data_IF_727997127116
#
_entry.id   IF_727997127116
#
_cell.length_a   1.000
_cell.length_b   1.000
_cell.length_c   1.000
_cell.angle_alpha   90.00
_cell.angle_beta   90.00
_cell.angle_gamma   90.00
#
_symmetry.space_group_name_H-M   'P 1'
#
loop_
_entity.id
_entity.type
_entity.pdbx_description
1 polymer ?
#
# COMPACT_ATOMS: atom_id res chain seq x y z
N UNK A 1 -18.20 -24.03 16.76
CA UNK A 1 -19.20 -23.33 16.44
C UNK A 1 -20.00 -23.57 15.39
N UNK A 2 -21.17 -23.44 15.76
CA UNK A 2 -22.25 -23.58 14.63
C UNK A 2 -22.39 -22.16 13.24
N UNK A 3 -22.55 -22.38 12.69
CA UNK A 3 -22.64 -20.96 11.69
C UNK A 3 -24.09 -19.87 11.97
N UNK A 4 -24.48 -20.52 12.87
CA UNK A 4 -25.51 -19.65 13.60
C UNK A 4 -24.50 -18.35 14.96
N UNK A 5 -23.40 -19.09 15.16
CA UNK A 5 -23.08 -18.10 16.24
C UNK A 5 -22.20 -16.96 15.60
N UNK A 6 -22.42 -16.46 14.30
CA UNK A 6 -22.20 -15.18 13.27
C UNK A 6 -23.26 -14.54 12.79
N UNK A 7 -23.37 -13.36 13.50
CA UNK A 7 -24.02 -12.51 12.90
C UNK A 7 -24.54 -12.19 11.29
N UNK A 8 -25.64 -12.08 10.86
CA UNK A 8 -26.00 -12.06 9.03
C UNK A 8 -24.88 -11.26 8.47
N UNK A 9 -25.21 -10.03 9.42
CA UNK A 9 -25.06 -8.79 8.54
C UNK A 9 -23.20 -8.51 8.53
N UNK A 10 -22.14 -9.65 9.82
CA UNK A 10 -20.87 -9.97 9.02
C UNK A 10 -20.88 -10.73 8.26
N UNK A 11 -21.65 -11.71 7.48
CA UNK A 11 -21.46 -12.37 6.42
C UNK A 11 -21.80 -11.66 5.58
N UNK A 12 -23.04 -10.59 5.25
CA UNK A 12 -22.92 -9.96 4.25
C UNK A 12 -22.02 -8.54 4.10
N UNK A 13 -20.92 -8.40 5.30
CA UNK A 13 -20.45 -7.17 5.20
C UNK A 13 -19.27 -8.10 4.71
N UNK A 14 -18.67 -9.91 4.42
CA UNK A 14 -17.54 -10.29 4.18
C UNK A 14 -17.62 -10.61 3.05
N UNK A 15 -18.86 -10.87 2.51
CA UNK A 15 -19.07 -11.09 1.20
C UNK A 15 -18.71 -10.46 -0.08
N UNK A 16 -17.73 -10.67 -0.94
CA UNK A 16 -17.03 -10.82 -2.16
C UNK A 16 -17.62 -11.60 -3.18
N UNK A 17 -18.13 -11.17 -4.56
CA UNK A 17 -18.44 -11.50 -5.65
C UNK A 17 -19.67 -11.83 -6.13
N UNK A 18 -19.80 -12.07 -6.75
CA UNK A 18 -21.71 -12.24 -7.60
C UNK A 18 -22.63 -13.32 -6.80
N UNK A 19 -23.69 -13.60 -7.09
CA UNK A 19 -24.32 -14.49 -6.30
C UNK A 19 -24.16 -16.04 -7.05
N UNK A 20 -23.02 -15.96 -7.76
CA UNK A 20 -22.99 -17.52 -8.08
C UNK A 20 -21.44 -18.10 -7.75
N UNK A 21 -20.92 -17.05 -6.84
CA UNK A 21 -19.62 -17.10 -6.78
C UNK A 21 -19.18 -16.64 -5.30
N UNK A 22 -19.94 -17.03 -4.09
CA UNK A 22 -19.93 -16.28 -3.13
C UNK A 22 -18.57 -16.53 -2.57
N UNK A 23 -17.54 -15.67 -2.34
CA UNK A 23 -16.47 -15.37 -1.92
C UNK A 23 -16.70 -14.83 -0.30
N UNK A 24 -15.72 -15.21 0.91
CA UNK A 24 -15.89 -14.21 2.43
C UNK A 24 -14.66 -13.62 2.48
N UNK A 25 -14.28 -12.76 2.85
CA UNK A 25 -13.00 -11.56 3.40
C UNK A 25 -13.32 -12.31 4.77
N UNK A 26 -12.22 -13.30 5.11
CA UNK A 26 -11.96 -13.90 6.62
C UNK A 26 -11.56 -13.15 7.31
N UNK A 27 -11.01 -11.89 6.69
CA UNK A 27 -10.21 -11.07 7.60
C UNK A 27 -11.76 -10.12 8.64
N UNK A 28 -12.55 -10.13 8.03
CA UNK A 28 -13.96 -9.21 8.62
C UNK A 28 -14.64 -9.99 9.83
N UNK A 29 -14.60 -11.41 9.25
CA UNK A 29 -15.15 -12.95 10.09
C UNK A 29 -14.55 -12.77 11.40
N UNK A 30 -13.08 -12.78 11.36
CA UNK A 30 -12.08 -13.39 12.17
C UNK A 30 -11.77 -11.97 13.03
N UNK A 31 -12.33 -10.95 12.35
CA UNK A 31 -12.28 -9.67 13.57
C UNK A 31 -13.00 -9.37 14.25
N UNK A 32 -14.31 -10.29 13.70
CA UNK A 32 -15.46 -10.02 15.01
C UNK A 32 -14.90 -11.09 15.69
N UNK A 33 -14.66 -12.68 15.64
CA UNK A 33 -14.47 -13.50 16.47
C UNK A 33 -13.48 -13.21 17.45
N UNK A 34 -12.57 -11.99 17.12
CA UNK A 34 -11.45 -11.93 18.07
C UNK A 34 -12.00 -11.24 19.70
N UNK A 35 -13.52 -10.66 19.23
CA UNK A 35 -14.06 -10.10 20.61
C UNK A 35 -14.24 -11.14 21.18
N UNK A 36 -14.67 -12.25 20.63
CA UNK A 36 -15.15 -12.94 21.59
C UNK A 36 -14.19 -14.42 22.02
N UNK A 37 -12.98 -14.85 21.13
CA UNK A 37 -12.03 -15.61 21.19
C UNK A 37 -10.39 -15.02 20.96
N UNK A 38 -10.45 -14.05 21.81
CA UNK A 38 -9.22 -13.31 21.81
C UNK A 38 -7.72 -13.70 21.15
N UNK A 39 -7.47 -14.83 21.56
CA UNK A 39 -5.94 -15.33 21.23
C UNK A 39 -6.49 -16.05 19.95
N UNK A 40 -7.60 -16.71 19.98
CA UNK A 40 -7.82 -17.63 18.63
C UNK A 40 -8.13 -16.49 17.26
N UNK A 41 -8.59 -16.06 17.44
CA UNK A 41 -8.94 -14.68 16.28
C UNK A 41 -7.49 -13.73 16.33
N UNK A 42 -6.49 -13.50 17.16
CA UNK A 42 -5.04 -12.81 16.65
C UNK A 42 -4.10 -13.82 15.92
N UNK A 43 -4.77 -15.29 16.42
CA UNK A 43 -3.96 -15.99 15.44
C UNK A 43 -4.29 -16.05 14.41
N UNK A 44 -5.32 -16.22 14.13
CA UNK A 44 -6.03 -16.02 13.06
C UNK A 44 -6.10 -14.75 11.90
N UNK A 45 -6.16 -14.15 12.55
CA UNK A 45 -5.78 -12.82 11.43
C UNK A 45 -4.54 -12.36 11.51
N UNK A 46 -3.31 -13.41 12.45
CA UNK A 46 -1.79 -12.68 11.74
C UNK A 46 -1.65 -13.64 10.75
N UNK A 47 -2.07 -15.27 10.59
CA UNK A 47 -2.00 -15.99 9.54
C UNK A 47 -2.60 -15.37 7.94
N UNK A 48 -3.42 -14.83 8.03
CA UNK A 48 -4.22 -14.51 7.27
C UNK A 48 -3.48 -12.68 6.61
N UNK A 49 -2.65 -12.31 6.90
CA UNK A 49 -1.71 -11.44 6.68
C UNK A 49 -0.54 -11.94 5.80
N UNK A 50 -0.31 -13.87 6.14
CA UNK A 50 0.83 -14.00 5.44
C UNK A 50 0.46 -14.06 3.54
N UNK A 51 0.98 -14.08 2.94
CA UNK A 51 0.89 -13.85 1.90
C UNK A 51 0.86 -15.19 0.98
N UNK A 52 -0.49 -15.48 0.45
CA UNK A 52 -0.04 -17.21 0.13
C UNK A 52 0.59 -17.41 -1.60
N UNK A 53 1.01 -16.31 -1.69
CA UNK A 53 2.00 -16.31 -3.16
C UNK A 53 2.55 -15.24 -3.09
N UNK A 54 3.81 -15.16 -4.03
CA UNK A 54 5.29 -14.45 -4.23
C UNK A 54 4.86 -13.37 -4.84
N UNK A 55 3.73 -13.56 -5.81
CA UNK A 55 3.01 -12.77 -6.90
C UNK A 55 3.66 -11.53 -6.59
N UNK A 56 2.66 -11.01 -5.69
CA UNK A 56 2.79 -9.22 -4.85
C UNK A 56 4.32 -8.76 -5.01
N UNK A 57 5.12 -9.57 -4.57
CA UNK A 57 6.67 -9.08 -4.16
C UNK A 57 6.86 -9.54 -5.71
N UNK A 58 6.98 -10.25 -6.13
CA UNK A 58 7.22 -10.34 -7.87
C UNK A 58 6.81 -9.13 -8.92
N UNK A 59 6.25 -8.29 -8.22
CA UNK A 59 5.53 -7.66 -9.19
C UNK A 59 6.14 -6.17 -8.32
N UNK A 60 6.37 -5.22 -7.46
CA UNK A 60 7.15 -5.41 -6.76
C UNK A 60 9.07 -5.06 -7.23
N UNK A 61 9.62 -6.62 -7.34
CA UNK A 61 10.91 -6.73 -7.82
C UNK A 61 11.22 -6.42 -9.57
N UNK A 62 9.64 -6.59 -10.11
CA UNK A 62 10.14 -5.99 -11.94
C UNK A 62 9.73 -5.06 -11.99
N UNK A 63 8.69 -4.08 -10.90
CA UNK A 63 9.01 -2.45 -11.10
C UNK A 63 10.78 -1.73 -10.90
N UNK A 64 11.12 -2.59 -9.21
CA UNK A 64 12.75 -2.01 -9.42
C UNK A 64 13.74 -2.72 -10.08
N UNK A 65 13.34 -3.68 -10.56
CA UNK A 65 14.47 -4.14 -11.78
C UNK A 65 14.19 -3.20 -13.13
N UNK A 66 13.07 -2.44 -13.66
CA UNK A 66 13.08 -1.60 -14.22
C UNK A 66 13.40 -0.47 -14.23
N UNK A 67 13.70 0.16 -13.08
CA UNK A 67 13.89 1.17 -12.37
C UNK A 67 15.48 1.73 -12.16
N UNK A 68 15.84 0.36 -12.00
CA UNK A 68 17.43 -0.44 -11.85
C UNK A 68 18.31 -0.07 -12.72
N UNK A 69 17.89 -1.65 -14.04
CA UNK A 69 18.53 -1.81 -15.24
C UNK A 69 18.23 -1.72 -16.22
N UNK A 70 17.27 -1.12 -16.59
CA UNK A 70 16.99 -0.94 -18.31
C UNK A 70 16.64 0.36 -19.17
N UNK A 71 17.08 1.35 -18.51
CA UNK A 71 17.29 2.84 -19.01
C UNK A 71 18.22 3.59 -18.85
N UNK A 72 18.32 4.51 -19.45
CA UNK A 72 19.43 6.10 -18.94
C UNK A 72 19.51 6.47 -18.07
N UNK A 73 18.07 6.60 -17.56
CA UNK A 73 17.90 7.18 -16.07
C UNK A 73 17.16 6.19 -14.98
N UNK A 74 18.80 5.78 -14.65
CA UNK A 74 18.73 4.63 -13.30
C UNK A 74 18.90 5.32 -12.05
N UNK A 75 17.76 4.86 -11.26
CA UNK A 75 17.72 5.52 -9.67
C UNK A 75 18.73 4.76 -8.77
N UNK A 76 19.34 5.59 -8.14
CA UNK A 76 20.29 4.87 -7.17
C UNK A 76 19.58 3.82 -6.11
N UNK A 77 19.78 2.74 -5.78
CA UNK A 77 19.46 1.59 -5.16
C UNK A 77 19.08 2.32 -3.84
N UNK A 78 20.29 2.46 -2.95
CA UNK A 78 20.50 2.78 -2.11
C UNK A 78 19.86 4.54 -1.31
N UNK A 79 19.33 4.90 -2.43
CA UNK A 79 18.89 6.47 -2.20
C UNK A 79 17.40 6.96 -2.65
N UNK A 80 17.13 7.14 -4.00
CA UNK A 80 15.83 7.65 -4.59
C UNK A 80 15.26 6.32 -4.71
N UNK A 81 15.26 5.41 -4.95
CA UNK A 81 14.82 4.39 -5.96
C UNK A 81 14.17 4.08 -4.10
N UNK A 82 14.50 3.60 -3.67
CA UNK A 82 14.02 2.99 -2.30
C UNK A 82 13.44 3.85 -1.24
N UNK A 83 13.21 5.65 -1.55
CA UNK A 83 12.29 6.32 -0.81
C UNK A 83 11.17 6.31 -1.74
N UNK A 84 11.13 6.23 -3.35
CA UNK A 84 9.59 6.33 -3.88
C UNK A 84 9.43 5.14 -3.76
N UNK A 85 9.83 3.83 -3.64
CA UNK A 85 9.24 2.43 -3.60
C UNK A 85 8.45 2.38 -2.02
N UNK A 86 8.93 3.13 -1.01
CA UNK A 86 8.52 3.06 0.16
C UNK A 86 7.43 3.54 -0.04
N UNK A 87 7.37 4.94 -0.29
CA UNK A 87 5.96 5.73 -0.28
C UNK A 87 4.81 5.13 -1.83
N UNK A 88 5.62 4.68 -2.50
CA UNK A 88 4.23 4.25 -3.74
C UNK A 88 3.97 3.11 -2.62
N UNK A 89 4.56 2.41 -1.35
CA UNK A 89 3.74 0.94 -1.17
C UNK A 89 2.98 1.28 -0.17
N UNK A 90 3.22 2.31 0.70
CA UNK A 90 3.02 2.95 1.76
C UNK A 90 1.37 3.37 1.77
N UNK A 91 0.82 4.03 0.18
CA UNK A 91 -0.29 5.23 0.02
C UNK A 91 -0.73 3.77 -0.22
N UNK A 92 -1.89 4.17 1.35
CA UNK A 92 -3.68 3.73 1.17
C UNK A 92 -4.24 3.48 0.02
N UNK A 93 -4.88 2.56 -0.22
CA UNK A 93 -5.87 2.51 -1.03
C UNK A 93 -7.06 3.40 -1.33
N UNK A 94 -7.00 4.76 -0.33
CA UNK A 94 -7.96 5.53 -0.51
C UNK A 94 -7.31 6.71 -1.56
N UNK A 95 -6.26 6.62 -1.39
CA UNK A 95 -4.98 7.50 -2.02
C UNK A 95 -5.05 7.52 -3.29
N UNK A 96 -5.19 6.15 -4.01
CA UNK A 96 -5.93 5.61 -5.10
C UNK A 96 -7.32 5.52 -5.90
N UNK A 97 -6.87 6.55 -7.27
CA UNK A 97 -6.12 7.18 -8.24
C UNK A 97 -5.23 8.29 -7.04
N UNK A 98 -3.92 8.34 -7.54
CA UNK A 98 -3.00 8.80 -6.85
C UNK A 98 -4.00 10.31 -7.50
N UNK A 99 -4.52 10.73 -8.60
CA UNK A 99 -4.89 12.04 -9.38
C UNK A 99 -6.26 12.90 -8.24
N UNK A 100 -6.28 11.60 -7.34
CA UNK A 100 -7.71 12.23 -6.38
C UNK A 100 -7.15 12.74 -5.12
N UNK A 101 -5.46 12.71 -4.79
CA UNK A 101 -4.60 13.28 -4.07
C UNK A 101 -4.31 14.39 -4.06
N UNK A 102 -4.53 15.54 -3.13
CA UNK A 102 -4.54 16.60 -3.18
C UNK A 102 -3.46 17.04 -2.15
N UNK A 103 -2.06 17.85 -2.28
CA UNK A 103 -1.50 17.96 -1.34
C UNK A 103 -1.42 19.40 -0.46
N UNK A 104 -1.47 19.08 0.88
CA UNK A 104 -1.63 20.34 1.71
C UNK A 104 -0.96 21.63 1.33
N UNK A 105 -1.40 22.55 1.48
CA UNK A 105 -0.66 23.99 1.48
C UNK A 105 0.50 23.81 2.05
N UNK A 106 0.83 23.45 3.27
CA UNK A 106 2.00 23.33 4.25
C UNK A 106 2.84 22.45 3.32
N UNK A 107 2.63 21.21 2.64
CA UNK A 107 3.74 20.19 1.69
C UNK A 107 4.36 21.36 0.29
N UNK A 108 3.30 21.83 -0.09
CA UNK A 108 3.61 23.00 -1.46
C UNK A 108 4.55 23.59 -1.13
N UNK A 109 4.10 24.22 0.22
CA UNK A 109 5.26 25.88 0.69
C UNK A 109 6.49 25.23 0.92
N UNK A 110 6.49 24.41 1.98
CA UNK A 110 7.74 23.43 1.77
C UNK A 110 8.77 22.99 0.71
N UNK A 111 7.97 22.34 -0.41
CA UNK A 111 8.64 21.80 -1.61
C UNK A 111 9.12 22.75 -2.39
N UNK A 112 8.38 24.21 -2.33
CA UNK A 112 8.87 25.50 -3.09
C UNK A 112 9.64 26.33 -2.79
N UNK A 113 10.20 26.11 -1.28
CA UNK A 113 11.11 26.88 -0.41
C UNK A 113 12.73 25.61 -0.37
N UNK A 114 12.53 24.56 -1.19
CA UNK A 114 13.43 23.69 -1.59
C UNK A 114 14.11 23.96 -2.99
N UNK A 115 13.05 24.67 -4.20
CA UNK A 115 13.85 24.67 -5.40
C UNK A 115 14.73 25.65 -5.80
N UNK A 116 14.84 27.26 -4.92
CA UNK A 116 15.38 27.91 -4.51
C UNK A 116 16.86 27.43 -4.69
N UNK A 117 17.34 26.82 -3.67
CA UNK A 117 18.59 26.86 -3.36
C UNK A 117 19.30 25.91 -4.40
N UNK A 118 18.37 24.87 -5.24
CA UNK A 118 19.20 24.17 -6.43
C UNK A 118 19.51 24.65 -7.61
N UNK A 119 18.40 25.53 -7.63
CA UNK A 119 18.08 26.62 -8.62
C UNK A 119 19.59 27.53 -8.57
N UNK A 120 19.59 27.88 -7.59
CA UNK A 120 21.26 29.32 -7.49
C UNK A 120 22.42 28.10 -7.51
N UNK A 121 22.62 26.88 -6.91
CA UNK A 121 24.09 25.79 -7.01
C UNK A 121 24.40 25.91 -8.48
N UNK A 122 22.91 25.47 -9.53
CA UNK A 122 23.56 25.37 -11.14
C UNK A 122 22.86 26.03 -11.28
N UNK A 123 22.64 27.64 -11.19
CA UNK A 123 22.82 28.61 -11.93
C UNK A 123 23.87 28.62 -12.94
N UNK A 124 24.04 28.43 -13.49
CA UNK A 124 25.53 29.24 -14.49
C UNK A 124 26.11 30.05 -14.30
N UNK A 125 26.95 30.16 -13.49
CA UNK A 125 27.73 31.44 -13.54
C UNK A 125 28.20 31.64 -15.03
N UNK A 126 28.03 31.83 -15.63
CA UNK A 126 28.47 32.28 -17.29
C UNK A 126 29.86 33.57 -16.58
N UNK A 127 30.37 32.73 -17.35
CA UNK A 127 32.00 33.20 -16.93
C UNK A 127 32.40 34.47 -17.98
#
# INVERSE_FOLDING_TARGET
MCETDIPRNIWEAAQIGDIQDKQYRMDVIWGYLKSKLPLLGKIALSVLVIPHSNTGEERVFSTIRKNKTEFRSRLQLGGSLNAIMRIKMSIPRELLPCYKWKPSNKLLKKCKSATPLYNEDHSSKDQ
#
